data_IF_083838322879
#
_entry.id   IF_083838322879
#
_cell.length_a   1.000
_cell.length_b   1.000
_cell.length_c   1.000
_cell.angle_alpha   90.00
_cell.angle_beta   90.00
_cell.angle_gamma   90.00
#
_symmetry.space_group_name_H-M   'P 1'
#
loop_
_entity.id
_entity.type
_entity.pdbx_description
1 polymer ?
#
# COMPACT_ATOMS: atom_id res chain seq x y z
N UNK A 1 7.32 14.82 -6.09
CA UNK A 1 8.71 14.99 -4.93
C UNK A 1 9.68 14.38 -5.25
N UNK A 2 10.58 14.45 -5.41
CA UNK A 2 11.81 13.53 -5.70
C UNK A 2 12.14 12.72 -5.08
N UNK A 3 12.31 11.20 -5.46
CA UNK A 3 12.61 9.95 -5.12
C UNK A 3 13.72 9.80 -4.14
N UNK A 4 13.31 10.23 -2.66
CA UNK A 4 14.54 10.07 -2.00
C UNK A 4 14.91 8.47 -1.68
N UNK A 5 16.12 7.95 -2.59
CA UNK A 5 15.80 6.54 -2.21
C UNK A 5 16.66 6.65 -0.78
N UNK A 6 16.06 5.82 0.40
CA UNK A 6 16.37 5.14 1.31
C UNK A 6 16.93 3.86 1.55
N UNK A 7 18.14 3.25 1.81
CA UNK A 7 18.37 1.95 1.70
C UNK A 7 18.19 1.56 3.53
N UNK A 8 17.37 0.47 3.39
CA UNK A 8 16.92 0.29 5.11
C UNK A 8 17.05 -1.32 4.83
N UNK A 9 17.66 -1.63 6.56
CA UNK A 9 17.77 -2.90 6.47
C UNK A 9 16.46 -3.51 6.65
N UNK A 10 16.40 -4.79 5.57
CA UNK A 10 15.04 -5.71 6.15
C UNK A 10 15.32 -7.38 6.70
N UNK A 11 15.18 -7.84 7.16
CA UNK A 11 14.52 -9.42 7.41
C UNK A 11 14.23 -10.33 5.75
N UNK A 12 14.79 -11.13 5.91
CA UNK A 12 15.01 -12.28 4.88
C UNK A 12 13.48 -12.83 4.46
N UNK A 13 12.63 -12.94 5.60
CA UNK A 13 11.42 -13.21 5.50
C UNK A 13 10.19 -11.94 4.00
N UNK A 14 10.79 -10.72 4.00
CA UNK A 14 10.11 -9.92 3.62
C UNK A 14 11.10 -9.37 2.23
N UNK A 15 12.07 -9.58 1.94
CA UNK A 15 13.13 -10.08 0.57
C UNK A 15 11.89 -9.99 -0.51
N UNK A 16 11.35 -10.71 -0.76
CA UNK A 16 10.58 -11.11 -1.63
C UNK A 16 8.82 -10.27 -1.50
N UNK A 17 8.62 -9.36 -0.59
CA UNK A 17 7.73 -8.48 -0.58
C UNK A 17 8.17 -7.13 -1.40
N UNK A 18 7.50 -6.68 -2.29
CA UNK A 18 7.59 -5.12 -2.93
C UNK A 18 7.49 -4.39 -2.28
N UNK A 19 7.95 -4.14 -0.29
CA UNK A 19 7.82 -3.05 0.28
C UNK A 19 7.85 -1.49 -0.25
N UNK A 20 8.57 -1.44 -1.42
CA UNK A 20 8.10 0.45 -2.30
C UNK A 20 7.14 0.32 -2.76
N UNK A 21 6.45 -0.70 -3.21
CA UNK A 21 5.19 -0.48 -3.46
C UNK A 21 4.04 -0.23 -2.54
N UNK A 22 4.35 -1.09 -1.53
CA UNK A 22 3.79 -1.33 -0.34
C UNK A 22 3.65 0.09 0.38
N UNK A 23 4.88 0.51 0.57
CA UNK A 23 4.59 2.06 1.44
C UNK A 23 4.41 3.34 0.54
N UNK A 24 4.31 2.77 -0.96
CA UNK A 24 3.48 4.06 -1.94
C UNK A 24 2.12 3.85 -1.93
N UNK A 25 1.58 2.90 -1.45
CA UNK A 25 0.04 2.43 -1.65
C UNK A 25 -0.29 3.19 -0.31
N UNK A 26 0.37 2.99 0.78
CA UNK A 26 -0.12 3.26 2.21
C UNK A 26 0.18 4.56 2.22
N UNK A 27 1.03 5.48 1.84
CA UNK A 27 1.07 7.37 1.90
C UNK A 27 0.12 7.46 0.66
N UNK A 28 -0.51 6.75 -0.27
CA UNK A 28 -1.53 7.12 -0.65
C UNK A 28 -2.55 7.65 -0.23
N UNK A 29 -2.67 6.44 0.76
CA UNK A 29 -3.95 6.36 1.42
C UNK A 29 -3.61 7.77 2.62
N UNK A 30 -2.86 7.73 2.90
CA UNK A 30 -2.61 9.23 4.40
C UNK A 30 -3.14 9.98 3.41
N UNK A 31 -2.64 10.32 2.33
CA UNK A 31 -3.33 11.62 1.50
C UNK A 31 -4.60 11.39 0.88
N UNK A 32 -5.12 10.21 0.61
CA UNK A 32 -6.86 10.27 0.71
C UNK A 32 -7.97 10.84 2.04
N UNK A 33 -6.58 10.38 3.20
CA UNK A 33 -7.04 10.81 4.46
C UNK A 33 -7.38 11.92 4.67
N UNK A 34 -6.28 12.73 4.78
CA UNK A 34 -6.06 14.19 4.29
C UNK A 34 -6.79 14.72 3.82
N UNK A 35 -7.18 14.41 2.44
CA UNK A 35 -8.23 14.97 1.30
C UNK A 35 -9.47 15.10 1.90
N UNK A 36 -9.86 13.72 2.39
CA UNK A 36 -11.78 13.62 3.26
C UNK A 36 -11.51 14.20 4.38
N UNK A 37 -10.63 14.26 5.02
CA UNK A 37 -10.64 15.72 6.25
C UNK A 37 -10.39 17.15 5.69
N UNK A 38 -10.38 17.41 4.90
CA UNK A 38 -10.10 18.96 3.79
C UNK A 38 -11.86 18.83 3.50
N UNK A 39 -12.41 17.77 2.67
CA UNK A 39 -13.23 18.05 2.09
C UNK A 39 -14.54 18.06 3.38
N UNK A 40 -14.39 17.49 4.81
CA UNK A 40 -15.55 17.90 5.85
C UNK A 40 -15.56 19.19 6.16
N UNK A 41 -13.75 19.23 6.08
CA UNK A 41 -13.93 20.81 6.66
C UNK A 41 -14.33 22.10 5.58
N UNK A 42 -14.71 21.61 4.24
CA UNK A 42 -15.30 22.27 3.48
C UNK A 42 -16.55 22.05 2.93
N UNK A 43 -17.46 21.08 4.11
CA UNK A 43 -18.90 21.04 4.10
C UNK A 43 -19.03 20.10 3.30
N UNK A 44 -18.25 19.68 2.55
CA UNK A 44 -18.86 18.41 1.81
C UNK A 44 -18.84 17.30 2.40
N UNK A 45 -19.17 16.72 2.97
CA UNK A 45 -19.62 15.16 3.98
C UNK A 45 -19.45 14.35 3.19
N UNK A 46 -20.21 14.40 2.14
CA UNK A 46 -20.65 13.12 1.62
C UNK A 46 -19.40 12.83 0.78
N UNK A 47 -19.06 13.74 -0.45
CA UNK A 47 -18.11 13.14 -1.03
C UNK A 47 -16.80 12.62 -0.21
N UNK A 48 -16.60 13.09 0.95
CA UNK A 48 -15.43 12.49 2.15
C UNK A 48 -15.79 11.20 2.41
N UNK A 49 -17.19 10.80 2.46
CA UNK A 49 -17.43 9.82 2.92
C UNK A 49 -17.65 8.52 1.67
N UNK A 50 -17.76 9.23 0.79
CA UNK A 50 -17.55 8.10 -0.78
C UNK A 50 -15.89 7.92 -1.00
N UNK A 51 -15.09 8.70 -0.70
CA UNK A 51 -13.67 9.29 -1.46
C UNK A 51 -12.87 7.95 0.14
N UNK A 52 -13.50 7.70 1.02
CA UNK A 52 -13.03 7.08 1.77
C UNK A 52 -13.41 5.44 1.92
N UNK A 53 -14.71 5.66 1.42
CA UNK A 53 -15.54 4.01 1.13
C UNK A 53 -14.52 3.66 -0.01
N UNK A 54 -14.57 4.26 -1.29
CA UNK A 54 -13.72 3.68 -2.34
C UNK A 54 -12.32 3.58 -1.86
N UNK A 55 -11.39 4.07 -1.31
CA UNK A 55 -10.16 4.22 -1.17
C UNK A 55 -9.68 2.94 -0.17
N UNK A 56 -11.12 2.83 0.72
CA UNK A 56 -10.69 1.27 1.98
C UNK A 56 -10.52 0.49 0.76
N UNK A 57 -11.55 -0.18 0.26
CA UNK A 57 -11.42 -1.57 -0.67
C UNK A 57 -10.60 -1.14 -1.40
N UNK A 58 -10.15 -0.72 -2.13
CA UNK A 58 -8.35 -0.19 -3.13
C UNK A 58 -7.45 -0.01 -2.35
N UNK A 59 -7.06 -0.15 -0.91
CA UNK A 59 -6.08 -0.15 -0.57
C UNK A 59 -5.73 -1.84 0.00
N UNK A 60 -7.28 -2.06 0.65
CA UNK A 60 -6.91 -3.82 0.99
C UNK A 60 -6.79 -4.89 -0.69
N UNK A 61 -7.60 -4.37 -1.57
CA UNK A 61 -7.06 -5.52 -2.65
C UNK A 61 -5.52 -5.09 -3.33
N UNK A 62 -4.95 -3.86 -3.50
CA UNK A 62 -3.76 -3.40 -3.57
C UNK A 62 -2.76 -4.13 -3.01
N UNK A 63 -2.79 -4.25 -1.41
CA UNK A 63 -1.88 -4.88 -0.24
C UNK A 63 -2.34 -6.28 -0.25
N UNK A 64 -3.17 -6.68 -0.49
CA UNK A 64 -3.70 -8.19 -0.53
C UNK A 64 -2.86 -9.13 -1.89
N UNK A 65 -2.72 -7.90 -3.23
CA UNK A 65 -2.29 -8.26 -4.70
C UNK A 65 -0.51 -8.51 -3.68
N UNK A 66 -0.09 -7.22 -3.38
CA UNK A 66 1.76 -7.55 -2.97
C UNK A 66 1.76 -8.49 -2.48
N UNK A 67 1.17 -8.64 -1.22
CA UNK A 67 1.36 -10.01 -0.02
C UNK A 67 1.24 -11.44 -1.13
N UNK A 68 -0.25 -11.93 -2.18
CA UNK A 68 0.03 -12.86 -2.85
C UNK A 68 1.06 -13.18 -3.62
N UNK A 69 1.64 -11.59 -4.53
CA UNK A 69 2.71 -11.97 -5.46
C UNK A 69 3.75 -12.60 -4.46
N UNK A 70 4.31 -11.59 -3.44
CA UNK A 70 5.20 -12.08 -2.56
C UNK A 70 5.26 -13.67 -1.59
N UNK A 71 3.82 -14.12 -1.51
CA UNK A 71 4.31 -15.62 -1.28
C UNK A 71 4.00 -16.72 -2.64
N UNK A 72 3.52 -16.30 -3.52
CA UNK A 72 3.70 -17.05 -5.10
C UNK A 72 5.19 -16.89 -5.32
N UNK A 73 6.20 -15.99 -5.18
CA UNK A 73 7.40 -15.44 -5.31
C UNK A 73 8.34 -16.44 -4.60
N UNK A 74 8.33 -16.44 -2.84
CA UNK A 74 8.51 -17.37 -2.14
C UNK A 74 8.04 -19.14 -2.10
N UNK A 75 7.56 -19.09 -2.61
CA UNK A 75 6.95 -20.68 -3.00
C UNK A 75 8.16 -21.13 -4.23
N UNK A 76 7.79 -20.19 -4.85
CA UNK A 76 9.28 -20.57 -6.28
C UNK A 76 10.60 -20.74 -5.85
N UNK A 77 10.78 -19.69 -4.83
CA UNK A 77 12.37 -19.64 -4.21
C UNK A 77 12.61 -20.82 -3.70
N UNK A 78 11.61 -21.62 -3.13
CA UNK A 78 11.89 -22.34 -1.90
C UNK A 78 11.49 -24.24 -2.90
N UNK A 79 11.18 -23.84 -3.72
CA UNK A 79 11.26 -25.07 -5.13
C UNK A 79 12.23 -25.12 -5.54
N UNK A 80 12.79 -24.37 -6.07
CA UNK A 80 14.31 -24.12 -6.91
C UNK A 80 15.35 -24.43 -5.75
N UNK A 81 15.30 -24.75 -4.39
CA UNK A 81 15.74 -25.21 -3.48
C UNK A 81 16.44 -26.64 -2.89
N UNK A 82 15.18 -27.46 -3.18
CA UNK A 82 15.36 -28.89 -3.18
C UNK A 82 15.43 -29.56 -3.92
#
# INVERSE_FOLDING_TARGET
MSKKVRSVRVPRELETLNLSALIHECGKHLRDLESATLLRQQGNAEAAEALMRTRQADLGRKVGKLVWEARVQYGKSKGEQA
#
